data_IF_336435203612
#
_entry.id   IF_336435203612
#
_cell.length_a   1.000
_cell.length_b   1.000
_cell.length_c   1.000
_cell.angle_alpha   90.00
_cell.angle_beta   90.00
_cell.angle_gamma   90.00
#
_symmetry.space_group_name_H-M   'P 1'
#
loop_
_entity.id
_entity.type
_entity.pdbx_description
1 polymer ?
#
# COMPACT_ATOMS: atom_id res chain seq x y z
N UNK A 1 -35.34 29.64 -4.26
CA UNK A 1 -35.64 27.46 -4.80
C UNK A 1 -34.26 27.26 -5.17
N UNK A 2 -33.53 26.32 -4.06
CA UNK A 2 -32.16 25.96 -4.18
C UNK A 2 -32.38 24.45 -4.93
N UNK A 3 -31.72 25.11 -6.36
CA UNK A 3 -31.85 23.81 -7.01
C UNK A 3 -31.01 22.71 -7.10
N UNK A 4 -31.89 21.15 -6.62
CA UNK A 4 -31.12 19.92 -6.24
C UNK A 4 -30.49 19.54 -7.65
N UNK A 5 -29.55 19.33 -7.15
CA UNK A 5 -28.30 18.91 -8.39
C UNK A 5 -28.62 17.46 -8.11
N UNK A 6 -29.52 16.94 -9.43
CA UNK A 6 -29.40 15.47 -9.50
C UNK A 6 -28.38 14.80 -10.13
N UNK A 7 -28.10 13.50 -9.09
CA UNK A 7 -26.41 13.85 -8.54
C UNK A 7 -27.09 12.48 -10.02
N UNK A 8 -26.22 12.25 -11.23
CA UNK A 8 -26.67 11.46 -12.34
C UNK A 8 -26.22 9.41 -11.91
N UNK A 9 -27.08 9.16 -11.85
CA UNK A 9 -27.21 7.54 -11.29
C UNK A 9 -25.99 6.85 -12.42
N UNK A 10 -25.53 7.03 -13.08
CA UNK A 10 -24.52 6.48 -14.15
C UNK A 10 -23.24 6.87 -13.62
N UNK A 11 -22.83 7.81 -13.43
CA UNK A 11 -21.65 8.16 -12.20
C UNK A 11 -21.36 7.56 -11.08
N UNK A 12 -22.25 7.22 -10.65
CA UNK A 12 -22.36 6.45 -9.56
C UNK A 12 -21.77 4.64 -9.54
N UNK A 13 -22.58 3.84 -10.53
CA UNK A 13 -22.19 2.75 -10.85
C UNK A 13 -20.80 2.16 -11.21
N UNK A 14 -19.95 3.36 -12.07
CA UNK A 14 -18.58 3.42 -12.61
C UNK A 14 -17.78 3.07 -11.68
N UNK A 15 -17.15 4.54 -10.79
CA UNK A 15 -16.29 4.75 -9.47
C UNK A 15 -16.50 3.11 -8.37
N UNK A 16 -17.93 3.13 -8.38
CA UNK A 16 -18.47 1.69 -7.59
C UNK A 16 -17.58 0.50 -8.13
N UNK A 17 -17.90 0.31 -9.38
CA UNK A 17 -16.97 -0.76 -10.09
C UNK A 17 -15.28 -0.77 -10.13
N UNK A 18 -14.85 0.33 -9.72
CA UNK A 18 -13.08 0.39 -9.59
C UNK A 18 -12.85 0.02 -8.03
N UNK A 19 -13.80 0.68 -7.53
CA UNK A 19 -13.34 0.66 -5.83
C UNK A 19 -13.36 -0.91 -5.98
N UNK A 20 -14.51 -1.65 -6.43
CA UNK A 20 -15.31 -2.90 -6.03
C UNK A 20 -14.15 -3.73 -6.79
N UNK A 21 -13.32 -3.62 -8.03
CA UNK A 21 -12.25 -4.31 -8.30
C UNK A 21 -11.00 -4.43 -7.42
N UNK A 22 -10.62 -3.08 -7.13
CA UNK A 22 -9.57 -2.74 -6.04
C UNK A 22 -9.69 -3.46 -4.93
N UNK A 23 -10.95 -3.48 -4.00
CA UNK A 23 -11.28 -4.08 -2.67
C UNK A 23 -11.42 -6.21 -3.33
N UNK A 24 -11.93 -6.31 -4.34
CA UNK A 24 -11.59 -7.83 -4.45
C UNK A 24 -10.31 -8.10 -5.13
N UNK A 25 -9.54 -7.32 -5.54
CA UNK A 25 -8.01 -6.87 -5.60
C UNK A 25 -6.94 -7.60 -4.39
N UNK A 26 -7.55 -6.94 -3.71
CA UNK A 26 -7.25 -6.61 -1.98
C UNK A 26 -7.53 -8.51 -1.35
N UNK A 27 -8.65 -8.68 -1.76
CA UNK A 27 -9.03 -9.99 -1.01
C UNK A 27 -8.96 -10.91 -1.75
N UNK A 28 -8.40 -11.05 -2.87
CA UNK A 28 -8.01 -12.23 -3.96
C UNK A 28 -6.51 -12.14 -3.16
N UNK A 29 -5.82 -10.77 -3.22
CA UNK A 29 -4.17 -11.36 -2.59
C UNK A 29 -4.19 -12.03 -1.31
N UNK A 30 -4.98 -11.48 -0.30
CA UNK A 30 -4.59 -12.60 1.20
C UNK A 30 -5.47 -13.80 0.98
N UNK A 31 -5.72 -14.59 -0.25
CA UNK A 31 -6.53 -15.66 -0.09
C UNK A 31 -5.95 -16.38 -1.54
N UNK A 32 -4.49 -16.36 -1.40
CA UNK A 32 -3.55 -17.21 -2.37
C UNK A 32 -3.30 -18.27 -1.92
N UNK A 33 -3.34 -19.36 -2.18
CA UNK A 33 -3.08 -20.57 -1.88
C UNK A 33 -1.44 -20.56 -2.00
N UNK A 34 -0.82 -21.30 -0.65
CA UNK A 34 0.56 -21.18 -0.18
C UNK A 34 1.44 -22.72 -0.76
N UNK A 35 1.94 -22.52 -1.84
CA UNK A 35 2.84 -23.58 -1.85
C UNK A 35 4.24 -23.61 -0.93
N UNK A 36 4.00 -24.68 0.08
CA UNK A 36 5.07 -24.59 1.06
C UNK A 36 5.85 -25.40 0.88
N UNK A 37 6.04 -25.64 -0.29
CA UNK A 37 7.16 -26.44 -0.89
C UNK A 37 8.15 -25.75 -1.63
N UNK A 38 8.26 -24.23 -1.47
CA UNK A 38 9.19 -22.88 -2.01
C UNK A 38 9.78 -22.47 -1.04
N UNK A 39 10.73 -21.77 -1.26
CA UNK A 39 11.52 -21.00 -0.31
C UNK A 39 10.51 -20.05 0.14
N UNK A 40 10.23 -19.51 1.33
CA UNK A 40 9.78 -18.24 1.96
C UNK A 40 10.04 -16.88 0.89
N UNK A 41 10.94 -16.99 0.42
CA UNK A 41 11.21 -15.87 -0.56
C UNK A 41 10.80 -15.93 -1.78
N UNK A 42 9.91 -16.87 -2.09
CA UNK A 42 9.38 -17.14 -3.97
C UNK A 42 7.94 -17.60 -3.67
N UNK A 43 7.54 -17.00 -2.30
CA UNK A 43 5.89 -17.14 -2.27
C UNK A 43 5.78 -15.96 -0.64
N UNK A 44 4.16 -15.86 -0.88
CA UNK A 44 3.84 -15.17 0.32
C UNK A 44 4.17 -15.31 1.84
N UNK A 45 4.41 -14.73 2.81
CA UNK A 45 4.56 -15.14 3.80
C UNK A 45 3.81 -15.33 4.51
N UNK A 46 3.54 -16.55 5.68
CA UNK A 46 2.55 -16.89 6.02
C UNK A 46 3.39 -16.39 7.75
N UNK A 47 1.88 -17.00 8.81
CA UNK A 47 2.19 -17.25 10.06
C UNK A 47 3.55 -18.04 10.30
N UNK A 48 3.65 -18.96 9.76
CA UNK A 48 4.78 -20.06 10.09
C UNK A 48 6.47 -18.92 9.78
N UNK A 49 6.41 -18.89 8.84
CA UNK A 49 7.43 -17.68 8.50
C UNK A 49 7.73 -16.62 9.13
N UNK A 50 6.68 -16.30 9.73
CA UNK A 50 6.77 -14.94 11.23
C UNK A 50 7.55 -15.81 12.25
N UNK A 51 6.89 -16.83 12.68
CA UNK A 51 7.66 -17.57 13.66
C UNK A 51 9.40 -17.72 13.56
N UNK A 52 9.56 -18.50 12.53
CA UNK A 52 11.02 -18.65 11.69
C UNK A 52 11.69 -17.29 11.87
N UNK A 53 10.64 -16.26 11.38
CA UNK A 53 11.58 -14.75 11.22
C UNK A 53 11.84 -14.53 12.59
N UNK A 54 11.33 -14.59 13.63
CA UNK A 54 11.26 -13.99 15.15
C UNK A 54 12.30 -14.76 15.95
N UNK A 55 12.57 -16.42 15.93
CA UNK A 55 13.69 -17.25 16.07
C UNK A 55 14.68 -16.79 15.63
N UNK A 56 15.06 -16.36 13.94
CA UNK A 56 15.86 -15.88 13.29
C UNK A 56 16.67 -14.87 14.00
N UNK A 57 15.44 -13.77 14.32
CA UNK A 57 16.20 -12.56 15.06
C UNK A 57 16.40 -11.98 16.33
N UNK A 58 16.07 -13.63 16.87
CA UNK A 58 16.68 -13.36 18.65
C UNK A 58 15.81 -13.25 19.60
N UNK A 59 14.39 -12.15 19.32
CA UNK A 59 13.62 -11.57 20.22
C UNK A 59 12.16 -12.96 20.45
N UNK A 60 12.02 -12.03 21.29
CA UNK A 60 10.81 -12.69 22.22
C UNK A 60 9.49 -12.29 21.40
N UNK A 61 8.15 -12.98 21.87
CA UNK A 61 6.84 -13.05 21.29
C UNK A 61 6.57 -11.71 21.76
N UNK A 62 6.97 -10.99 22.92
CA UNK A 62 6.28 -10.01 22.97
C UNK A 62 7.32 -8.78 22.18
N UNK A 63 8.54 -9.04 22.01
CA UNK A 63 8.93 -7.96 20.94
C UNK A 63 8.39 -7.97 19.60
N UNK A 64 7.60 -8.89 19.05
CA UNK A 64 7.08 -9.15 17.82
C UNK A 64 5.97 -8.71 17.57
N UNK A 65 5.42 -8.95 18.66
CA UNK A 65 3.99 -8.31 18.79
C UNK A 65 3.73 -6.57 19.28
N UNK A 66 4.96 -6.18 19.98
CA UNK A 66 5.16 -4.43 19.48
C UNK A 66 5.82 -4.22 18.40
N UNK A 67 6.44 -5.10 17.78
CA UNK A 67 7.62 -4.44 16.27
C UNK A 67 6.47 -4.76 14.96
N UNK A 68 5.51 -5.16 15.45
CA UNK A 68 4.32 -5.33 14.18
C UNK A 68 3.12 -4.98 14.19
N UNK A 69 3.04 -4.16 15.63
CA UNK A 69 1.63 -3.72 16.39
C UNK A 69 0.85 -5.01 16.36
N UNK A 70 1.07 -6.22 16.51
CA UNK A 70 0.16 -7.14 16.80
C UNK A 70 -0.65 -7.31 18.15
N UNK A 71 -1.60 -7.55 18.40
CA UNK A 71 -1.89 -7.85 20.28
C UNK A 71 -1.45 -9.27 20.21
N UNK A 72 -0.60 -9.05 21.79
CA UNK A 72 0.06 -10.28 22.02
C UNK A 72 -0.79 -11.84 22.36
N UNK A 73 -2.19 -11.25 22.33
CA UNK A 73 -3.45 -12.13 22.84
C UNK A 73 -3.68 -13.52 21.31
N UNK A 74 -3.44 -12.22 20.11
CA UNK A 74 -3.24 -12.80 18.67
C UNK A 74 -2.16 -13.45 18.45
N UNK A 75 -1.16 -13.48 18.60
CA UNK A 75 0.29 -13.54 17.88
C UNK A 75 0.42 -15.23 17.67
N UNK A 76 0.61 -15.77 19.06
CA UNK A 76 -0.22 -17.28 19.13
C UNK A 76 -0.70 -17.93 17.61
N UNK A 77 -1.76 -17.22 17.48
CA UNK A 77 -3.16 -17.92 16.39
C UNK A 77 -2.32 -17.44 14.80
N UNK A 78 -1.48 -15.99 15.45
CA UNK A 78 -1.17 -15.42 14.06
C UNK A 78 -0.07 -16.72 13.59
N UNK A 79 0.97 -16.66 14.19
CA UNK A 79 2.11 -17.58 14.09
C UNK A 79 1.81 -19.22 13.78
N UNK A 80 0.59 -19.96 13.93
CA UNK A 80 0.37 -20.99 13.52
C UNK A 80 -0.54 -20.97 12.20
N UNK A 81 -0.76 -19.52 11.84
CA UNK A 81 -1.76 -19.53 10.52
C UNK A 81 -0.84 -19.96 9.33
N UNK A 82 -1.45 -20.58 8.23
CA UNK A 82 -0.82 -21.62 7.33
C UNK A 82 -1.87 -20.40 5.86
N UNK A 83 -2.28 -19.49 6.41
CA UNK A 83 -2.75 -18.38 4.88
C UNK A 83 -1.53 -17.62 4.99
N UNK A 84 -1.77 -16.54 4.00
CA UNK A 84 -1.04 -15.53 3.45
C UNK A 84 -1.13 -14.60 4.41
N UNK A 85 0.44 -13.71 5.11
CA UNK A 85 -0.30 -13.10 5.90
C UNK A 85 -0.70 -11.24 5.03
N UNK A 86 -1.30 -10.57 5.43
CA UNK A 86 -1.46 -9.22 4.75
C UNK A 86 -0.45 -8.75 4.26
N UNK A 87 -0.51 -8.14 2.98
CA UNK A 87 0.21 -7.55 2.36
C UNK A 87 1.58 -6.48 2.94
N UNK A 88 0.57 -5.38 3.90
CA UNK A 88 1.60 -4.66 5.14
C UNK A 88 2.19 -5.26 5.74
N UNK A 89 1.59 -6.70 6.60
CA UNK A 89 2.48 -7.39 7.68
C UNK A 89 3.67 -8.06 6.79
N UNK A 90 3.44 -8.62 5.85
CA UNK A 90 4.92 -9.16 5.37
C UNK A 90 5.63 -8.06 4.44
N UNK A 91 5.19 -6.56 4.21
CA UNK A 91 6.14 -5.86 3.70
C UNK A 91 6.83 -4.95 4.84
N UNK A 92 6.12 -5.16 5.79
CA UNK A 92 7.00 -4.45 7.32
C UNK A 92 7.96 -5.55 8.11
N UNK A 93 7.64 -7.03 8.03
CA UNK A 93 8.78 -8.14 8.12
C UNK A 93 9.76 -8.06 7.10
N UNK A 94 9.99 -7.66 5.46
CA UNK A 94 10.76 -7.66 4.48
C UNK A 94 11.76 -6.00 4.80
N UNK A 95 11.13 -5.15 5.70
CA UNK A 95 11.62 -3.82 6.35
C UNK A 95 11.98 -3.97 7.38
N UNK A 96 12.25 -4.82 8.16
CA UNK A 96 13.06 -5.66 9.29
C UNK A 96 14.42 -6.34 8.66
N UNK A 97 14.13 -6.92 7.69
CA UNK A 97 15.13 -7.86 7.12
C UNK A 97 16.37 -6.58 6.39
N UNK A 98 15.42 -5.66 5.67
CA UNK A 98 16.64 -3.73 5.31
C UNK A 98 16.97 -3.10 6.83
N UNK A 99 16.85 -3.20 7.20
CA UNK A 99 16.84 -2.30 8.70
C UNK A 99 16.62 -2.98 9.74
N UNK A 100 17.64 -3.94 10.51
CA UNK A 100 17.71 -4.45 11.40
C UNK A 100 17.40 -3.66 13.22
N UNK A 101 16.39 -3.40 13.02
CA UNK A 101 16.52 -2.46 14.81
C UNK A 101 15.09 -1.95 15.03
N UNK A 102 14.44 -1.83 15.58
CA UNK A 102 13.53 -1.16 16.16
C UNK A 102 13.28 0.17 15.49
N UNK A 103 11.61 0.23 15.39
CA UNK A 103 11.29 1.65 14.01
C UNK A 103 11.68 2.64 15.07
N UNK A 104 11.39 4.22 14.59
CA UNK A 104 11.65 4.67 15.15
C UNK A 104 10.89 5.18 16.24
N UNK A 105 11.08 6.08 17.48
CA UNK A 105 10.24 6.85 18.25
C UNK A 105 9.61 7.86 17.81
N UNK A 106 9.72 8.42 17.07
CA UNK A 106 8.79 9.66 16.02
C UNK A 106 8.60 8.81 14.49
N UNK A 107 7.58 7.88 14.30
CA UNK A 107 6.93 7.38 12.92
C UNK A 107 6.48 8.64 12.21
N UNK A 108 6.89 9.14 10.97
CA UNK A 108 6.02 9.96 10.00
C UNK A 108 4.96 9.49 10.40
N UNK A 109 4.45 11.00 9.85
CA UNK A 109 2.80 10.76 9.60
C UNK A 109 2.84 10.38 7.97
N UNK A 110 1.64 9.59 7.66
CA UNK A 110 1.30 8.83 6.20
C UNK A 110 1.36 10.00 5.07
N UNK A 111 0.83 11.59 5.59
CA UNK A 111 0.83 12.56 4.40
C UNK A 111 2.53 12.66 4.31
N UNK A 112 3.28 12.78 5.44
CA UNK A 112 4.98 12.85 5.19
C UNK A 112 5.60 11.82 4.11
N UNK A 113 5.09 10.78 4.45
CA UNK A 113 5.46 9.70 3.61
C UNK A 113 5.04 9.86 2.17
N UNK A 114 3.54 10.20 2.50
CA UNK A 114 3.79 10.30 0.62
C UNK A 114 4.31 11.33 0.33
N UNK A 115 4.78 12.56 0.46
CA UNK A 115 5.27 14.00 0.23
C UNK A 115 7.06 13.78 -0.19
N UNK A 116 7.35 12.74 0.81
CA UNK A 116 8.72 12.39 0.31
C UNK A 116 8.66 11.55 -0.57
N UNK A 117 8.05 10.60 -1.04
CA UNK A 117 7.86 9.57 -1.83
C UNK A 117 7.57 9.73 -3.34
N UNK A 118 6.07 10.98 -3.57
CA UNK A 118 5.69 11.04 -5.31
C UNK A 118 5.47 12.53 -5.29
N UNK A 119 5.18 13.28 -4.40
CA UNK A 119 4.95 14.92 -4.36
C UNK A 119 5.71 15.81 -5.29
N UNK A 120 6.90 15.70 -5.51
CA UNK A 120 7.39 15.84 -6.41
C UNK A 120 7.45 15.45 -7.78
N UNK A 121 7.10 14.02 -7.96
CA UNK A 121 6.90 13.03 -8.96
C UNK A 121 5.44 13.88 -9.56
N UNK A 122 4.40 14.09 -8.46
CA UNK A 122 3.19 14.56 -8.86
C UNK A 122 3.47 16.10 -9.29
N UNK A 123 4.14 16.86 -8.78
CA UNK A 123 4.20 18.72 -9.02
C UNK A 123 4.50 18.22 -10.70
N UNK A 124 5.72 17.95 -10.40
CA UNK A 124 6.65 17.64 -12.26
C UNK A 124 5.35 17.21 -12.86
N UNK A 125 4.97 16.45 -13.03
CA UNK A 125 3.54 15.72 -14.13
C UNK A 125 2.73 16.79 -14.00
N UNK A 126 2.27 17.58 -13.02
CA UNK A 126 0.72 18.56 -13.07
C UNK A 126 1.06 19.73 -13.58
N UNK A 127 2.94 20.13 -13.69
CA UNK A 127 3.13 21.37 -14.23
C UNK A 127 3.44 21.12 -15.68
N UNK A 128 3.58 20.04 -16.07
CA UNK A 128 4.46 19.60 -17.34
C UNK A 128 2.56 19.43 -18.61
N UNK A 129 1.67 18.71 -18.06
CA UNK A 129 0.65 18.22 -18.77
C UNK A 129 -0.72 19.44 -18.89
N UNK A 130 -0.14 20.62 -18.54
CA UNK A 130 -1.38 21.39 -18.13
C UNK A 130 -2.30 21.21 -17.20
N UNK A 131 -3.80 22.00 -17.46
CA UNK A 131 -4.57 22.79 -16.72
C UNK A 131 -5.26 21.15 -15.72
N UNK A 132 -5.75 20.20 -16.75
CA UNK A 132 -6.20 18.94 -16.12
C UNK A 132 -5.09 17.72 -15.40
N UNK A 133 -3.67 18.38 -15.72
CA UNK A 133 -3.14 17.17 -14.86
C UNK A 133 -2.93 16.79 -13.47
N UNK A 134 -3.33 18.33 -12.40
CA UNK A 134 -3.06 18.15 -11.51
C UNK A 134 -4.00 16.64 -10.72
N UNK A 135 -5.44 16.94 -11.70
CA UNK A 135 -6.58 15.97 -10.44
C UNK A 135 -6.34 14.46 -10.67
N UNK A 136 -5.85 14.85 -12.03
CA UNK A 136 -5.28 13.23 -12.84
C UNK A 136 -4.09 12.37 -12.03
N UNK A 137 -3.01 13.36 -12.23
CA UNK A 137 -1.83 12.78 -11.22
C UNK A 137 -1.88 12.78 -9.86
N UNK A 138 -2.52 13.66 -8.70
CA UNK A 138 -3.20 12.79 -7.61
C UNK A 138 -3.74 11.91 -7.36
N UNK A 139 -5.07 11.54 -8.28
CA UNK A 139 -5.41 10.90 -8.11
C UNK A 139 -4.72 8.97 -8.37
N UNK A 140 -3.92 9.09 -9.50
CA UNK A 140 -2.99 7.95 -9.79
C UNK A 140 -1.95 7.49 -8.45
N UNK A 141 -1.10 9.17 -8.66
CA UNK A 141 -0.48 8.84 -7.39
C UNK A 141 -0.78 8.21 -5.88
N UNK A 142 -2.06 8.84 -5.63
CA UNK A 142 -2.89 8.75 -4.15
C UNK A 142 -2.95 6.84 -4.31
N UNK A 143 -3.61 6.08 -5.77
CA UNK A 143 -4.08 4.91 -6.16
C UNK A 143 -2.85 4.10 -5.71
N UNK A 144 -1.61 4.52 -6.45
CA UNK A 144 -0.13 3.84 -6.29
C UNK A 144 0.34 3.75 -4.80
N UNK A 145 0.22 4.87 -4.16
CA UNK A 145 0.64 4.95 -2.72
C UNK A 145 -0.16 4.47 -1.73
N UNK A 146 -1.38 4.41 -1.73
CA UNK A 146 -2.39 3.47 -0.98
C UNK A 146 -2.01 1.83 -1.41
N UNK A 147 -1.65 1.46 -2.75
CA UNK A 147 -1.63 -0.06 -3.06
C UNK A 147 -0.43 -0.36 -2.48
N UNK A 148 0.95 0.37 -2.30
CA UNK A 148 1.85 -0.06 -1.68
C UNK A 148 1.67 -0.99 -0.40
N UNK A 149 0.35 -0.47 0.48
CA UNK A 149 -0.23 -0.93 1.76
C UNK A 149 -1.20 -1.89 1.97
N UNK A 150 -1.70 -2.19 0.27
CA UNK A 150 -2.37 -3.24 0.33
C UNK A 150 -4.11 -2.45 0.59
N UNK A 151 -4.14 -0.72 0.63
CA UNK A 151 -4.95 -0.09 0.70
C UNK A 151 -5.64 0.51 -0.87
N UNK A 152 -6.70 1.38 -0.15
CA UNK A 152 -7.55 1.48 -1.62
C UNK A 152 -7.25 3.12 -1.22
N UNK A 153 -7.70 3.40 -2.89
CA UNK A 153 -7.92 5.30 -2.67
C UNK A 153 -8.41 6.20 -1.66
N UNK A 154 -9.58 5.47 -1.14
CA UNK A 154 -10.00 6.23 0.09
C UNK A 154 -9.59 6.24 1.17
N UNK A 155 -8.33 5.19 1.73
CA UNK A 155 -7.43 5.46 2.46
C UNK A 155 -6.48 6.93 2.15
N UNK A 156 -5.86 6.56 1.02
CA UNK A 156 -5.17 7.73 0.58
C UNK A 156 -5.41 9.17 0.79
N UNK A 157 -6.33 9.33 0.50
CA UNK A 157 -7.45 10.68 0.61
C UNK A 157 -7.54 10.51 1.95
N UNK A 158 -7.68 9.85 3.15
CA UNK A 158 -8.47 10.10 4.71
C UNK A 158 -7.04 10.37 4.92
N UNK A 159 -5.58 9.69 5.00
CA UNK A 159 -4.47 10.14 5.40
C UNK A 159 -3.64 11.26 5.03
N UNK A 160 -3.84 11.47 3.28
CA UNK A 160 -3.29 12.80 3.35
C UNK A 160 -3.88 14.22 3.42
N UNK A 161 -5.07 14.20 2.90
CA UNK A 161 -6.12 15.41 2.97
C UNK A 161 -6.67 15.58 4.27
N UNK A 162 -6.72 14.53 4.57
CA UNK A 162 -7.79 14.65 6.40
C UNK A 162 -7.34 14.43 7.30
N UNK A 163 -5.74 13.87 7.60
CA UNK A 163 -5.13 13.79 8.28
C UNK A 163 -5.45 12.78 9.50
N UNK A 164 -6.21 11.19 9.03
CA UNK A 164 -7.27 10.70 9.44
C UNK A 164 -5.77 9.67 10.38
N UNK A 165 -6.62 8.69 11.24
CA UNK A 165 -5.31 7.92 12.05
C UNK A 165 -5.58 6.66 11.10
N UNK A 166 -4.36 6.45 11.18
CA UNK A 166 -3.53 5.34 11.02
C UNK A 166 -3.64 4.16 11.52
N UNK A 167 -3.61 2.78 11.29
CA UNK A 167 -3.64 1.80 11.93
C UNK A 167 -2.10 1.85 12.42
N UNK A 168 -1.63 0.95 13.62
CA UNK A 168 -0.52 0.83 14.16
C UNK A 168 0.40 0.20 13.05
N UNK A 169 0.23 -0.75 12.68
CA UNK A 169 0.68 -1.33 11.41
C UNK A 169 1.71 -1.03 10.90
N UNK A 170 0.48 0.81 9.90
CA UNK A 170 1.17 1.39 8.85
C UNK A 170 2.10 2.46 9.13
N UNK A 171 2.01 2.92 11.19
CA UNK A 171 3.04 3.48 11.64
C UNK A 171 4.15 2.80 11.44
N UNK A 172 4.02 1.80 12.15
CA UNK A 172 5.49 1.00 12.34
C UNK A 172 6.37 0.88 10.80
N UNK A 173 5.60 0.67 9.48
CA UNK A 173 6.52 0.58 8.17
C UNK A 173 6.56 1.99 7.80
N UNK A 174 6.08 3.10 8.26
CA UNK A 174 6.67 4.34 7.89
C UNK A 174 7.93 4.70 8.84
N UNK A 175 7.80 3.77 10.09
CA UNK A 175 8.68 4.23 11.40
C UNK A 175 10.38 3.66 10.62
N UNK A 176 10.01 2.22 10.20
CA UNK A 176 11.12 1.65 9.36
C UNK A 176 11.59 2.10 7.75
N UNK A 177 10.36 2.64 7.18
CA UNK A 177 11.06 3.39 6.43
C UNK A 177 12.01 4.55 6.55
N UNK A 178 11.88 5.53 7.31
CA UNK A 178 12.66 6.37 7.69
C UNK A 178 14.12 6.30 7.80
N UNK A 179 14.16 4.69 8.25
CA UNK A 179 15.70 4.02 9.14
C UNK A 179 16.47 4.48 7.32
N UNK A 180 15.93 3.88 6.61
CA UNK A 180 16.70 4.05 5.36
C UNK A 180 16.68 5.04 4.77
N UNK A 181 18.05 5.52 3.79
CA UNK A 181 18.70 6.58 3.54
C UNK A 181 17.51 7.15 2.27
N UNK A 182 17.19 8.46 2.66
CA UNK A 182 15.93 9.07 1.62
C UNK A 182 15.51 8.71 0.05
N UNK A 183 17.06 8.91 -0.10
CA UNK A 183 17.36 8.39 -1.76
C UNK A 183 16.92 6.57 -2.12
N UNK A 184 16.45 5.70 -1.00
CA UNK A 184 15.95 4.24 -1.23
C UNK A 184 14.84 3.83 -0.49
N UNK A 185 14.93 5.46 0.04
CA UNK A 185 12.99 4.93 0.60
C UNK A 185 11.88 4.24 -0.23
N UNK A 186 11.66 5.22 -1.87
CA UNK A 186 10.52 5.26 -2.75
C UNK A 186 11.17 3.72 -3.31
N UNK A 187 12.50 3.36 -3.55
CA UNK A 187 12.41 2.35 -4.36
C UNK A 187 12.43 1.00 -3.84
N UNK A 188 12.67 1.21 -2.13
CA UNK A 188 13.01 -0.25 -1.42
C UNK A 188 11.52 -0.52 -1.20
N UNK A 189 10.09 0.57 -0.70
CA UNK A 189 9.05 0.43 -0.66
C UNK A 189 7.87 -0.09 -1.85
N UNK A 190 8.54 0.41 -2.81
CA UNK A 190 8.03 -0.31 -4.06
C UNK A 190 8.42 -1.64 -4.76
N UNK A 191 9.99 -2.07 -4.45
CA UNK A 191 10.54 -2.68 -4.75
C UNK A 191 9.70 -3.71 -3.83
N UNK A 192 9.37 -3.95 -2.74
CA UNK A 192 9.25 -4.56 -1.84
C UNK A 192 7.28 -5.00 -1.93
N UNK A 193 7.16 -3.70 -2.34
CA UNK A 193 5.26 -4.18 -2.72
C UNK A 193 4.81 -4.66 -3.96
N UNK A 194 5.86 -4.21 -5.05
CA UNK A 194 5.74 -4.87 -6.34
C UNK A 194 5.85 -6.58 -6.25
N UNK A 195 6.71 -7.09 -5.62
CA UNK A 195 7.64 -8.86 -5.27
C UNK A 195 6.26 -9.26 -4.15
N UNK A 196 5.39 -8.58 -3.18
CA UNK A 196 4.82 -8.95 -2.86
C UNK A 196 3.20 -9.09 -3.72
N UNK A 197 2.86 -8.39 -4.39
CA UNK A 197 1.68 -8.24 -5.15
C UNK A 197 2.24 -9.67 -6.72
N UNK A 198 3.65 -9.36 -6.87
CA UNK A 198 3.67 -10.40 -8.12
C UNK A 198 3.64 -11.73 -7.18
N UNK A 199 4.05 -12.02 -5.98
CA UNK A 199 3.95 -13.52 -5.61
C UNK A 199 2.49 -13.52 -4.99
N UNK A 200 1.57 -12.71 -5.51
CA UNK A 200 -0.26 -13.25 -5.41
C UNK A 200 -0.43 -13.26 -6.85
N UNK A 201 0.17 -12.93 -8.13
CA UNK A 201 -0.34 -13.24 -8.93
C UNK A 201 -0.69 -11.79 -9.49
N UNK A 202 -0.61 -10.50 -9.10
CA UNK A 202 -0.78 -9.54 -9.60
C UNK A 202 0.27 -8.92 -10.06
N UNK A 203 0.50 -8.12 -10.94
CA UNK A 203 1.05 -7.21 -11.39
C UNK A 203 0.65 -5.85 -10.76
N UNK A 204 1.73 -5.54 -10.34
CA UNK A 204 1.62 -4.15 -9.50
C UNK A 204 1.51 -2.70 -10.35
N UNK A 205 2.08 -2.60 -11.30
CA UNK A 205 2.65 -1.52 -11.87
C UNK A 205 1.27 -1.20 -13.43
N UNK A 206 0.75 -2.49 -13.51
CA UNK A 206 -0.04 -3.09 -14.79
C UNK A 206 -1.71 -2.07 -13.49
N UNK A 207 -1.77 -2.75 -12.65
CA UNK A 207 -2.90 -2.43 -11.87
C UNK A 207 -2.95 -0.85 -10.62
N UNK A 208 -2.01 -0.48 -10.35
CA UNK A 208 -1.53 0.69 -10.08
C UNK A 208 -0.42 1.38 -10.87
N UNK A 209 -0.50 1.75 -11.77
CA UNK A 209 0.44 2.41 -13.20
C UNK A 209 0.64 3.79 -12.35
N UNK A 210 2.14 4.47 -12.95
CA UNK A 210 2.12 5.89 -12.49
C UNK A 210 1.45 6.95 -13.93
N UNK A 211 1.03 8.02 -13.01
CA UNK A 211 0.02 8.92 -14.31
C UNK A 211 1.21 8.97 -15.45
N UNK A 212 0.40 8.55 -16.21
CA UNK A 212 1.13 9.09 -17.91
C UNK A 212 0.35 10.25 -18.64
N UNK A 213 0.81 10.41 -19.37
CA UNK A 213 0.34 11.29 -20.31
C UNK A 213 -0.94 10.88 -21.21
N UNK A 214 -0.52 9.42 -21.77
CA UNK A 214 -1.38 8.58 -22.69
C UNK A 214 -2.58 8.34 -21.86
N UNK A 215 -2.51 8.50 -20.61
CA UNK A 215 -3.29 7.92 -19.62
C UNK A 215 -4.70 9.00 -19.23
N UNK A 216 -3.88 10.11 -19.50
CA UNK A 216 -4.38 11.40 -19.10
C UNK A 216 -5.31 11.45 -20.54
N UNK A 217 -5.39 11.52 -21.41
CA UNK A 217 -5.72 11.52 -23.02
C UNK A 217 -6.76 11.07 -22.95
N UNK A 218 -6.42 9.24 -22.62
CA UNK A 218 -7.50 8.33 -22.35
C UNK A 218 -8.43 8.61 -21.53
N UNK A 219 -8.36 9.37 -20.83
CA UNK A 219 -8.93 9.99 -19.49
C UNK A 219 -10.42 10.78 -20.33
N UNK A 220 -9.73 11.69 -20.78
CA UNK A 220 -10.46 12.87 -21.36
C UNK A 220 -11.01 12.69 -22.95
N UNK A 221 -11.01 11.40 -24.17
CA UNK A 221 -11.15 10.84 -24.97
C UNK A 221 -12.71 10.40 -24.66
N UNK A 222 -12.67 9.73 -23.40
CA UNK A 222 -13.87 9.38 -22.79
C UNK A 222 -14.95 9.70 -21.68
N UNK A 223 -14.20 11.19 -21.50
CA UNK A 223 -15.26 11.83 -21.15
C UNK A 223 -16.05 13.05 -22.15
N UNK A 224 -15.43 13.38 -23.04
CA UNK A 224 -15.86 14.71 -24.25
C UNK A 224 -17.04 13.35 -24.84
N UNK A 225 -16.57 12.52 -25.06
CA UNK A 225 -17.58 11.34 -25.77
C UNK A 225 -19.19 11.59 -25.34
N UNK A 226 -19.36 12.03 -24.11
CA UNK A 226 -20.63 11.79 -23.07
C UNK A 226 -21.51 13.15 -23.44
#
# INVERSE_FOLDING_TARGET
MPKKSSINPKKRSRVTNQRERIIDLLAQADKVDIDFTLDPRERPLTGIDLDQWRAAMGITSTDVAYALAIPPSKLAARCRARTALSLDLEILIRLYEKAPGPPTWYPPSMREVYETLYKADQEQFAATHGPRAPGYARQGYYARFAALFGRTLHNAYRWIDHGGNVRADMSRIAGKLWQLPMNERKLTLEHLSRRAWKLRGIDFDLEFPEPTPEGLDGLWSKLDRR
#
